data_IF_134953684624
#
_entry.id   IF_134953684624
#
_cell.length_a   1.000
_cell.length_b   1.000
_cell.length_c   1.000
_cell.angle_alpha   90.00
_cell.angle_beta   90.00
_cell.angle_gamma   90.00
#
_symmetry.space_group_name_H-M   'P 1'
#
loop_
_entity.id
_entity.type
_entity.pdbx_description
1 polymer ?
#
# COMPACT_ATOMS: atom_id res chain seq x y z
N UNK A 1 0.48 -40.97 4.26
CA UNK A 1 1.29 -39.84 4.59
C UNK A 1 -0.22 -39.03 4.52
N UNK A 2 -0.50 -38.46 6.01
CA UNK A 2 -1.73 -37.32 5.36
C UNK A 2 -1.05 -35.85 5.26
N UNK A 3 -1.59 -35.25 3.89
CA UNK A 3 -1.50 -34.17 3.62
C UNK A 3 -1.83 -33.34 4.46
N UNK A 4 -0.98 -32.95 5.37
CA UNK A 4 -1.86 -31.93 6.60
C UNK A 4 -2.31 -30.42 5.83
N UNK A 5 -3.49 -30.24 5.88
CA UNK A 5 -4.09 -29.20 5.07
C UNK A 5 -3.53 -28.29 5.98
N UNK A 6 -2.99 -27.03 4.54
CA UNK A 6 -2.68 -25.29 4.76
C UNK A 6 -3.76 -25.07 5.76
N UNK A 7 -3.23 -23.98 6.97
CA UNK A 7 -4.16 -23.05 7.56
C UNK A 7 -4.40 -22.18 6.58
N UNK A 8 -5.79 -21.48 6.72
CA UNK A 8 -6.21 -20.51 5.84
C UNK A 8 -5.46 -19.03 5.93
N UNK A 9 -5.06 -18.59 6.86
CA UNK A 9 -3.52 -17.31 6.87
C UNK A 9 -2.14 -18.46 5.76
N UNK A 10 -1.93 -19.27 5.75
CA UNK A 10 -0.92 -19.65 5.59
C UNK A 10 -1.17 -19.52 3.86
N UNK A 11 -2.22 -20.07 3.70
CA UNK A 11 -3.26 -20.38 1.84
C UNK A 11 -3.01 -18.69 1.75
N UNK A 12 -3.27 -17.75 2.38
CA UNK A 12 -3.43 -16.12 2.00
C UNK A 12 -1.79 -15.91 1.59
N UNK A 13 -0.96 -16.29 2.90
CA UNK A 13 0.75 -15.80 2.28
C UNK A 13 1.11 -16.47 1.20
N UNK A 14 0.74 -17.42 0.81
CA UNK A 14 1.36 -18.35 -0.41
C UNK A 14 0.63 -17.10 -1.23
N UNK A 15 -0.75 -17.00 -1.72
CA UNK A 15 -1.46 -16.47 -2.61
C UNK A 15 -0.90 -14.77 -2.68
N UNK A 16 -0.74 -14.45 -1.77
CA UNK A 16 0.02 -12.87 -2.12
C UNK A 16 1.65 -13.12 -2.60
N UNK A 17 2.35 -14.33 -2.30
CA UNK A 17 3.79 -14.76 -3.01
C UNK A 17 3.62 -15.00 -4.22
N UNK A 18 2.57 -15.67 -4.71
CA UNK A 18 2.16 -15.72 -5.84
C UNK A 18 1.31 -14.99 -6.66
N UNK A 19 0.75 -14.04 -6.11
CA UNK A 19 0.60 -12.88 -7.27
C UNK A 19 1.68 -11.85 -7.12
N UNK A 20 2.78 -11.52 -5.86
CA UNK A 20 3.73 -10.51 -6.00
C UNK A 20 4.85 -11.02 -7.65
N UNK A 21 4.89 -12.80 -7.43
CA UNK A 21 5.82 -13.07 -8.45
C UNK A 21 5.06 -13.39 -9.68
N UNK A 22 4.14 -13.25 -10.06
CA UNK A 22 3.37 -13.82 -11.33
C UNK A 22 3.26 -11.85 -11.84
N UNK A 23 3.08 -10.95 -11.18
CA UNK A 23 3.24 -9.98 -11.26
C UNK A 23 4.50 -9.30 -11.90
N UNK A 24 5.53 -9.73 -11.63
CA UNK A 24 6.53 -9.43 -11.95
C UNK A 24 7.09 -10.15 -13.43
N UNK A 25 6.56 -11.60 -13.01
CA UNK A 25 6.90 -12.21 -14.41
C UNK A 25 6.51 -12.26 -15.66
N UNK A 26 4.54 -11.18 -15.67
CA UNK A 26 3.85 -10.79 -16.74
C UNK A 26 4.78 -9.65 -16.97
N UNK A 27 4.72 -8.56 -15.86
CA UNK A 27 4.59 -7.00 -15.69
C UNK A 27 6.36 -6.89 -16.81
N UNK A 28 7.71 -7.78 -16.41
CA UNK A 28 8.56 -6.90 -16.35
C UNK A 28 9.37 -8.03 -17.11
N UNK A 29 8.92 -8.92 -17.50
CA UNK A 29 9.67 -10.52 -18.49
C UNK A 29 8.81 -11.02 -19.62
N UNK A 30 7.56 -11.38 -19.55
CA UNK A 30 6.99 -11.79 -20.43
C UNK A 30 6.50 -10.60 -21.49
N UNK A 31 5.40 -9.67 -21.05
CA UNK A 31 5.02 -8.81 -21.86
C UNK A 31 5.65 -7.40 -22.02
N UNK A 32 6.70 -7.48 -21.89
CA UNK A 32 7.77 -6.04 -21.65
C UNK A 32 8.30 -6.54 -23.78
N UNK A 33 8.53 -7.50 -23.90
CA UNK A 33 8.73 -7.45 -25.40
C UNK A 33 7.52 -7.39 -26.02
N UNK A 34 6.13 -8.31 -25.96
CA UNK A 34 5.23 -8.53 -26.54
C UNK A 34 4.02 -6.87 -26.54
N UNK A 35 4.02 -6.63 -25.28
CA UNK A 35 3.10 -5.10 -25.16
C UNK A 35 3.78 -3.99 -24.87
N UNK A 36 3.70 -3.24 -26.04
CA UNK A 36 4.78 -2.11 -25.70
C UNK A 36 4.19 -1.20 -25.02
N UNK A 37 2.67 -0.96 -24.73
CA UNK A 37 2.23 0.21 -24.17
C UNK A 37 2.68 -0.36 -22.63
N UNK A 38 3.20 0.13 -21.58
CA UNK A 38 3.41 -0.17 -20.30
C UNK A 38 2.15 0.39 -19.52
N UNK A 39 0.98 1.23 -19.72
CA UNK A 39 0.07 0.44 -19.19
C UNK A 39 -0.92 -0.43 -19.36
N UNK A 40 -0.86 -1.05 -20.76
CA UNK A 40 -1.56 -2.25 -21.14
C UNK A 40 -1.19 -3.36 -19.87
N UNK A 41 0.18 -3.12 -20.19
CA UNK A 41 0.89 -4.26 -20.10
C UNK A 41 1.00 -4.61 -18.68
N UNK A 42 0.55 -3.29 -17.44
CA UNK A 42 0.34 -3.70 -16.20
C UNK A 42 -0.65 -3.58 -15.94
N UNK A 43 -1.71 -3.57 -16.46
CA UNK A 43 -3.52 -3.70 -16.35
C UNK A 43 -3.43 -5.49 -16.77
N UNK A 44 -2.97 -5.81 -17.43
CA UNK A 44 -2.90 -7.59 -17.79
C UNK A 44 -2.44 -8.06 -16.73
N UNK A 45 -0.79 -7.87 -16.44
CA UNK A 45 -0.28 -8.29 -15.46
C UNK A 45 -1.10 -8.27 -14.15
N UNK A 46 -1.58 -7.14 -13.57
CA UNK A 46 -2.05 -7.42 -12.57
C UNK A 46 -3.28 -7.78 -12.20
N UNK A 47 -4.54 -8.43 -13.33
CA UNK A 47 -5.79 -8.72 -13.97
C UNK A 47 -5.67 -10.64 -13.02
N UNK A 48 -4.34 -10.70 -13.78
CA UNK A 48 -3.92 -12.62 -13.96
C UNK A 48 -3.36 -12.28 -12.76
N UNK A 49 -2.79 -11.79 -12.25
CA UNK A 49 -1.49 -12.26 -11.07
C UNK A 49 -2.56 -12.10 -9.61
N UNK A 50 -3.80 -11.08 -9.37
CA UNK A 50 -5.04 -11.12 -8.79
C UNK A 50 -5.50 -12.42 -8.50
N UNK A 51 -5.82 -13.21 -9.43
CA UNK A 51 -6.29 -14.67 -9.38
C UNK A 51 -6.26 -15.22 -8.39
N UNK A 52 -5.24 -15.94 -7.85
CA UNK A 52 -5.07 -16.26 -6.71
C UNK A 52 -5.64 -16.00 -5.47
N UNK A 53 -5.29 -14.81 -5.39
CA UNK A 53 -5.74 -14.13 -4.26
C UNK A 53 -7.05 -13.60 -4.26
N UNK A 54 -7.83 -13.82 -5.07
CA UNK A 54 -8.60 -13.89 -5.68
C UNK A 54 -9.56 -15.06 -4.92
N UNK A 55 -9.33 -16.08 -5.28
CA UNK A 55 -9.61 -17.50 -5.05
C UNK A 55 -9.66 -17.36 -3.49
N UNK A 56 -8.60 -17.18 -2.91
CA UNK A 56 -8.59 -17.33 -1.49
C UNK A 56 -9.27 -16.19 -0.59
N UNK A 57 -9.85 -14.95 -1.22
CA UNK A 57 -10.53 -14.13 -1.10
C UNK A 57 -12.06 -14.62 -1.15
N UNK A 58 -12.14 -15.04 -2.00
CA UNK A 58 -13.35 -15.83 -2.33
C UNK A 58 -14.12 -17.08 -0.92
N UNK A 59 -12.96 -17.66 -0.88
CA UNK A 59 -13.07 -18.77 0.35
C UNK A 59 -12.85 -18.77 1.43
N UNK A 60 -12.18 -17.55 1.54
CA UNK A 60 -11.57 -17.12 3.26
C UNK A 60 -12.19 -16.10 3.84
N UNK A 61 -12.33 -15.09 3.16
CA UNK A 61 -12.81 -13.86 3.23
C UNK A 61 -13.82 -13.00 3.19
N UNK A 62 -14.70 -13.47 2.20
CA UNK A 62 -15.67 -12.53 1.90
C UNK A 62 -16.85 -12.49 2.23
N UNK A 63 -17.26 -13.08 3.34
CA UNK A 63 -17.94 -12.88 4.15
C UNK A 63 -17.80 -12.02 5.72
N UNK A 64 -16.46 -11.99 5.92
CA UNK A 64 -15.57 -11.52 7.17
C UNK A 64 -15.15 -9.77 6.72
N UNK A 65 -15.31 -9.62 5.42
CA UNK A 65 -14.25 -8.59 4.88
C UNK A 65 -15.34 -7.23 5.19
N UNK A 66 -14.55 -6.09 5.61
CA UNK A 66 -14.89 -4.64 5.99
C UNK A 66 -16.15 -4.11 5.09
N UNK A 67 -16.87 -4.97 3.86
CA UNK A 67 -17.27 -4.23 2.68
C UNK A 67 -18.84 -3.47 3.26
N UNK A 68 -19.52 -4.16 4.59
CA UNK A 68 -20.59 -3.17 4.76
C UNK A 68 -20.78 -3.07 6.07
N UNK A 69 -19.65 -2.58 6.92
CA UNK A 69 -19.64 -2.07 8.13
C UNK A 69 -20.81 -0.81 8.16
N UNK A 70 -21.83 -0.56 8.23
CA UNK A 70 -22.39 0.68 7.42
C UNK A 70 -22.32 2.12 8.01
N UNK A 71 -21.05 2.83 8.75
CA UNK A 71 -20.69 3.33 9.48
C UNK A 71 -20.15 4.62 8.22
N UNK A 72 -21.69 5.28 8.01
CA UNK A 72 -21.11 6.25 6.72
C UNK A 72 -19.87 7.21 7.53
N UNK A 73 -19.08 7.50 6.95
CA UNK A 73 -18.03 8.31 6.92
C UNK A 73 -18.41 10.17 6.90
N UNK A 74 -18.21 10.99 7.97
CA UNK A 74 -18.94 12.17 7.45
C UNK A 74 -17.58 12.96 6.78
N UNK A 75 -17.83 13.92 6.02
CA UNK A 75 -16.93 14.07 4.71
C UNK A 75 -16.13 14.74 5.68
N UNK A 76 -16.31 15.37 6.82
CA UNK A 76 -15.28 16.71 7.37
C UNK A 76 -13.62 15.22 7.81
N UNK A 77 -14.12 14.35 7.87
CA UNK A 77 -13.59 12.64 8.04
C UNK A 77 -12.72 12.30 6.71
N UNK A 78 -13.51 12.60 5.57
CA UNK A 78 -13.08 12.03 4.44
C UNK A 78 -11.52 13.41 3.81
N UNK A 79 -12.28 14.40 3.96
CA UNK A 79 -11.28 15.59 4.27
C UNK A 79 -9.86 15.51 4.91
N UNK A 80 -10.41 15.36 6.10
CA UNK A 80 -8.98 14.89 7.23
C UNK A 80 -8.33 13.85 6.46
N UNK A 81 -8.79 13.04 6.20
CA UNK A 81 -7.51 11.49 5.97
C UNK A 81 -7.28 12.03 4.52
N UNK A 82 -7.91 12.60 3.47
CA UNK A 82 -7.33 13.13 2.03
C UNK A 82 -6.11 14.05 2.66
N UNK A 83 -6.24 15.41 3.20
CA UNK A 83 -5.28 15.64 3.46
C UNK A 83 -3.93 14.91 4.02
N UNK A 84 -4.21 14.36 5.12
CA UNK A 84 -3.16 13.28 5.82
C UNK A 84 -1.99 13.02 5.07
N UNK A 85 -3.14 11.88 3.85
CA UNK A 85 -2.58 11.23 3.12
C UNK A 85 -1.49 12.29 2.13
N UNK A 86 -2.07 13.64 1.73
CA UNK A 86 -1.95 14.07 0.82
C UNK A 86 -0.17 14.54 1.88
N UNK A 87 -0.43 15.04 2.72
CA UNK A 87 1.18 15.55 3.92
C UNK A 87 1.85 14.51 3.84
N UNK A 88 1.42 13.14 4.18
CA UNK A 88 2.14 11.83 4.19
C UNK A 88 2.99 12.02 2.68
N UNK A 89 2.54 12.13 1.34
CA UNK A 89 3.26 11.90 0.17
C UNK A 89 4.22 13.14 0.20
N UNK A 90 3.87 14.06 0.98
CA UNK A 90 4.87 15.25 0.41
C UNK A 90 5.98 15.37 1.36
N UNK A 91 5.75 15.20 2.64
CA UNK A 91 7.00 14.80 3.94
C UNK A 91 7.68 13.28 3.22
N UNK A 92 7.13 12.30 2.46
CA UNK A 92 8.36 11.76 2.09
C UNK A 92 8.72 11.48 0.90
N UNK A 93 8.63 12.50 -0.03
CA UNK A 93 9.21 13.21 -0.97
C UNK A 93 10.00 14.06 -0.69
N UNK A 94 10.14 14.93 0.40
CA UNK A 94 11.29 15.98 1.09
C UNK A 94 12.17 14.82 1.80
N UNK A 95 11.58 13.90 2.28
CA UNK A 95 12.38 13.39 3.06
C UNK A 95 13.38 12.43 2.56
N UNK A 96 12.60 12.10 1.08
CA UNK A 96 13.63 11.08 0.05
C UNK A 96 14.99 11.86 -0.55
N UNK A 97 14.76 13.08 -0.57
CA UNK A 97 15.72 14.11 -1.15
C UNK A 97 17.05 13.92 -0.45
N UNK A 98 16.55 13.87 1.11
CA UNK A 98 17.40 13.77 2.34
C UNK A 98 18.32 12.52 2.07
N UNK A 99 17.43 11.92 2.83
CA UNK A 99 17.80 10.20 2.61
C UNK A 99 18.95 10.19 1.28
N UNK A 100 18.06 10.97 0.24
CA UNK A 100 19.22 10.19 -1.27
C UNK A 100 20.30 10.89 -1.30
N UNK A 101 20.26 12.29 -0.78
CA UNK A 101 21.99 13.17 -0.46
C UNK A 101 22.60 12.05 0.74
N UNK A 102 22.06 11.60 1.56
CA UNK A 102 22.71 10.44 2.57
C UNK A 102 23.15 9.72 2.37
N UNK A 103 22.55 8.50 0.72
CA UNK A 103 23.12 7.59 0.38
C UNK A 103 23.97 7.91 -0.42
N UNK A 104 24.42 9.17 -1.38
CA UNK A 104 24.99 9.39 -2.11
C UNK A 104 26.38 9.36 -1.51
N UNK A 105 27.20 9.88 -0.07
CA UNK A 105 28.18 10.17 0.39
C UNK A 105 28.63 9.22 0.82
N UNK A 106 28.03 7.74 0.67
CA UNK A 106 28.59 6.41 0.18
C UNK A 106 28.25 6.04 -0.76
N UNK A 107 28.05 6.47 -1.96
CA UNK A 107 28.00 6.11 -3.19
C UNK A 107 26.89 5.19 -3.12
N UNK A 108 25.71 5.17 -2.63
CA UNK A 108 24.78 4.58 -3.11
C UNK A 108 23.57 5.19 -3.55
N UNK A 109 22.25 4.36 -3.98
CA UNK A 109 21.13 5.19 -4.37
C UNK A 109 19.78 4.51 -4.44
N UNK A 110 18.94 5.04 -3.71
CA UNK A 110 17.77 4.31 -3.17
C UNK A 110 16.70 4.39 -4.50
N UNK A 111 17.16 4.93 -5.33
CA UNK A 111 15.82 5.37 -6.22
C UNK A 111 16.17 4.30 -7.75
N UNK A 112 15.06 4.04 -8.31
CA UNK A 112 14.49 3.00 -8.94
C UNK A 112 15.76 3.24 -10.51
N UNK A 113 16.21 3.08 -10.85
CA UNK A 113 17.24 3.20 -12.42
C UNK A 113 16.32 3.34 -13.55
N UNK A 114 15.30 3.15 -13.61
CA UNK A 114 14.35 2.65 -14.65
C UNK A 114 14.04 3.96 -15.05
N UNK A 115 13.86 4.53 -16.52
CA UNK A 115 13.47 5.28 -16.78
C UNK A 115 12.35 5.50 -17.24
N UNK A 116 11.98 6.86 -16.21
CA UNK A 116 10.54 6.79 -16.85
C UNK A 116 10.29 7.39 -18.14
N UNK A 117 9.22 6.44 -18.90
CA UNK A 117 8.76 6.45 -20.03
C UNK A 117 7.41 7.59 -20.31
N UNK A 118 7.29 8.38 -21.74
CA UNK A 118 6.44 9.38 -21.52
C UNK A 118 4.93 8.28 -20.87
N UNK A 119 4.07 8.88 -19.80
CA UNK A 119 3.00 7.94 -19.24
C UNK A 119 1.43 8.02 -19.94
N UNK A 120 1.06 6.13 -20.81
CA UNK A 120 0.24 6.15 -21.63
C UNK A 120 -1.20 6.14 -20.54
N UNK A 121 -2.35 6.94 -21.12
CA UNK A 121 -3.47 6.78 -21.11
C UNK A 121 -3.94 5.73 -19.83
N UNK A 122 -3.17 4.60 -20.44
CA UNK A 122 -3.81 3.50 -19.55
C UNK A 122 -2.77 3.27 -18.57
N UNK A 123 -1.54 4.08 -18.56
CA UNK A 123 -0.79 3.74 -17.26
C UNK A 123 -1.39 4.65 -16.23
N UNK A 124 -2.28 6.16 -16.40
CA UNK A 124 -2.81 6.89 -15.43
C UNK A 124 -3.98 5.52 -15.05
N UNK A 125 -4.76 5.06 -15.65
CA UNK A 125 -5.77 4.16 -15.63
C UNK A 125 -5.42 3.14 -14.52
N UNK A 126 -4.54 2.41 -14.86
CA UNK A 126 -3.89 1.42 -14.03
C UNK A 126 -3.54 1.88 -12.58
N UNK A 127 -2.52 3.54 -12.16
CA UNK A 127 -1.88 3.57 -11.51
C UNK A 127 -3.34 4.65 -10.61
N UNK A 128 -4.55 5.30 -10.77
CA UNK A 128 -4.85 5.70 -10.64
C UNK A 128 -6.14 5.43 -10.49
N UNK A 129 -6.47 3.82 -10.51
CA UNK A 129 -7.88 3.12 -10.61
C UNK A 129 -7.37 1.76 -10.48
N UNK A 130 -7.20 1.36 -11.32
CA UNK A 130 -7.10 -0.26 -11.27
C UNK A 130 -6.19 -1.04 -10.05
N UNK A 131 -4.88 -0.44 -9.88
CA UNK A 131 -4.03 -0.66 -8.80
C UNK A 131 -4.40 -0.46 -7.82
N UNK A 132 -4.96 0.81 -7.06
CA UNK A 132 -5.74 1.28 -5.95
C UNK A 132 -6.86 0.33 -5.46
N UNK A 133 -7.71 -0.60 -6.57
CA UNK A 133 -8.68 -1.09 -6.11
C UNK A 133 -8.06 -2.72 -6.10
N UNK A 134 -7.24 -3.24 -6.67
CA UNK A 134 -6.52 -4.49 -6.34
C UNK A 134 -5.70 -4.65 -5.34
N UNK A 135 -5.43 -3.55 -4.91
CA UNK A 135 -4.20 -3.37 -3.91
C UNK A 135 -5.24 -3.37 -2.38
N UNK A 136 -6.14 -2.39 -2.34
CA UNK A 136 -7.49 -2.55 -1.31
C UNK A 136 -8.46 -3.94 -1.15
N UNK A 137 -8.37 -4.67 -2.25
CA UNK A 137 -8.98 -5.86 -2.53
C UNK A 137 -7.89 -7.14 -1.95
N UNK A 138 -6.78 -7.06 -1.71
CA UNK A 138 -5.04 -8.05 -1.88
C UNK A 138 -5.10 -7.74 0.00
N UNK A 139 -5.19 -6.27 0.04
CA UNK A 139 -4.44 -6.16 1.60
C UNK A 139 -5.64 -5.63 2.49
N UNK A 140 -6.79 -5.05 2.55
CA UNK A 140 -7.47 -4.95 3.44
C UNK A 140 -8.65 -6.22 3.12
N UNK A 141 -9.06 -6.39 1.83
CA UNK A 141 -10.17 -7.02 1.99
C UNK A 141 -9.80 -8.47 2.14
N UNK A 142 -8.54 -9.24 2.00
CA UNK A 142 -7.75 -10.30 1.94
C UNK A 142 -7.05 -10.34 3.26
N UNK A 143 -5.40 -9.63 3.52
CA UNK A 143 -4.27 -9.56 4.01
C UNK A 143 -5.19 -9.36 5.64
N UNK A 144 -5.29 -8.13 5.54
CA UNK A 144 -6.37 -7.67 6.98
C UNK A 144 -7.18 -8.82 7.93
N UNK A 145 -8.03 -8.86 6.65
CA UNK A 145 -9.27 -9.33 7.22
C UNK A 145 -8.92 -10.51 7.85
N UNK A 146 -7.85 -11.30 7.84
CA UNK A 146 -7.62 -12.80 8.03
C UNK A 146 -6.65 -12.33 9.24
N UNK A 147 -5.65 -11.48 9.36
CA UNK A 147 -4.77 -11.37 10.21
C UNK A 147 -5.94 -10.56 11.41
N UNK A 148 -7.13 -10.07 11.60
CA UNK A 148 -7.69 -9.55 12.29
C UNK A 148 -8.51 -10.47 13.82
N UNK A 149 -7.65 -11.56 13.93
CA UNK A 149 -8.33 -12.60 14.71
C UNK A 149 -6.73 -12.29 15.63
N UNK A 150 -5.72 -11.74 15.26
CA UNK A 150 -4.63 -11.71 15.87
C UNK A 150 -4.64 -10.56 16.73
N UNK A 151 -5.88 -9.29 16.59
CA UNK A 151 -6.05 -7.89 17.20
C UNK A 151 -5.68 -7.19 15.87
N UNK A 152 -6.51 -6.11 15.55
CA UNK A 152 -7.05 -5.24 14.63
C UNK A 152 -6.26 -4.28 14.94
N UNK A 153 -5.68 -3.63 15.58
CA UNK A 153 -4.14 -3.43 15.54
C UNK A 153 -3.12 -3.71 14.79
N UNK A 154 -2.76 -4.88 15.28
CA UNK A 154 -2.09 -5.62 14.27
C UNK A 154 -2.04 -5.63 13.03
N UNK A 155 -2.91 -6.24 12.67
CA UNK A 155 -3.97 -6.56 11.58
C UNK A 155 -4.22 -5.16 10.51
N UNK A 156 -3.89 -3.97 10.77
CA UNK A 156 -3.66 -2.95 10.02
C UNK A 156 -2.14 -2.42 9.96
N UNK A 157 -1.50 -2.48 11.11
CA UNK A 157 -0.01 -2.16 11.06
C UNK A 157 0.70 -3.50 10.13
N UNK A 158 0.42 -4.13 10.26
CA UNK A 158 1.09 -6.32 9.11
C UNK A 158 0.80 -5.60 8.28
N UNK A 159 -0.64 -5.25 7.77
CA UNK A 159 -1.15 -5.41 6.09
C UNK A 159 -0.66 -3.60 5.56
N UNK A 160 -0.38 -2.73 6.28
CA UNK A 160 0.40 -1.99 5.99
C UNK A 160 1.73 -1.97 5.38
N UNK A 161 2.36 -2.23 6.52
CA UNK A 161 4.20 -2.90 6.54
C UNK A 161 4.05 -3.27 4.80
N UNK A 162 2.91 -4.89 4.72
CA UNK A 162 3.18 -5.31 3.96
C UNK A 162 3.09 -4.69 2.59
N UNK A 163 1.75 -4.10 2.29
CA UNK A 163 1.93 -3.02 1.41
C UNK A 163 2.46 -1.89 0.99
N UNK A 164 3.78 -1.49 1.92
CA UNK A 164 4.99 -0.63 1.69
C UNK A 164 5.80 -1.33 1.18
N UNK A 165 6.03 -2.40 1.60
CA UNK A 165 7.28 -3.18 1.02
C UNK A 165 7.38 -3.77 -0.26
N UNK A 166 5.84 -4.15 -1.45
CA UNK A 166 5.57 -4.62 -1.96
C UNK A 166 5.78 -3.84 -3.22
N UNK A 167 6.12 -2.34 -3.34
CA UNK A 167 6.59 -1.19 -3.99
C UNK A 167 7.65 -0.99 -4.70
N UNK A 168 8.84 -1.79 -4.09
CA UNK A 168 9.88 -1.97 -4.90
C UNK A 168 11.09 -0.70 -5.32
N UNK A 169 10.26 0.31 -4.67
CA UNK A 169 10.69 2.27 -4.46
C UNK A 169 10.73 1.90 -3.00
N UNK A 170 12.07 2.13 -2.38
CA UNK A 170 11.89 2.60 -0.76
C UNK A 170 11.54 3.80 -0.80
N UNK A 171 11.04 4.84 -1.07
CA UNK A 171 10.55 6.18 -0.81
C UNK A 171 9.01 5.78 -1.31
N UNK A 172 8.88 5.35 -2.11
CA UNK A 172 7.25 5.01 -2.33
C UNK A 172 6.54 4.16 -1.25
N UNK A 173 7.56 3.22 -0.74
CA UNK A 173 7.30 1.99 0.02
C UNK A 173 7.40 2.72 1.77
N UNK A 174 8.04 3.65 2.11
CA UNK A 174 7.32 4.31 2.89
C UNK A 174 6.13 5.09 3.20
N UNK A 175 5.68 5.94 2.09
CA UNK A 175 4.58 6.38 1.42
C UNK A 175 3.35 5.64 1.45
N UNK A 176 3.59 4.53 0.92
CA UNK A 176 2.35 3.38 0.64
C UNK A 176 2.50 2.89 2.10
N UNK A 177 3.30 2.80 3.09
CA UNK A 177 3.07 1.74 4.30
C UNK A 177 2.69 2.93 5.29
N UNK A 178 3.02 4.16 5.34
CA UNK A 178 1.83 4.84 6.23
C UNK A 178 0.64 5.38 6.14
N UNK A 179 0.44 5.43 4.14
CA UNK A 179 -0.87 5.63 3.74
C UNK A 179 -1.43 4.35 4.03
N UNK A 180 -0.90 3.00 4.33
CA UNK A 180 -1.60 2.40 4.33
C UNK A 180 -2.14 1.98 5.57
N UNK A 181 -1.78 2.59 6.90
CA UNK A 181 -2.60 2.81 7.99
C UNK A 181 -3.65 3.08 8.24
N UNK A 182 -4.02 4.50 6.93
CA UNK A 182 -4.71 4.98 7.20
C UNK A 182 -6.13 4.15 6.67
N UNK A 183 -5.76 3.80 5.37
CA UNK A 183 -6.33 2.96 4.50
C UNK A 183 -7.08 1.87 5.49
N UNK A 184 -5.88 0.89 5.96
CA UNK A 184 -6.51 0.31 7.02
C UNK A 184 -7.21 0.63 8.11
N UNK A 185 -7.16 1.96 8.88
CA UNK A 185 -8.02 2.15 9.86
C UNK A 185 -9.77 2.91 9.34
N UNK A 186 -9.84 3.30 8.28
CA UNK A 186 -10.86 3.73 7.25
C UNK A 186 -11.68 2.58 6.61
N UNK A 187 -10.74 1.33 6.03
CA UNK A 187 -11.61 0.15 5.82
C UNK A 187 -12.38 -0.70 7.15
N UNK A 188 -11.48 -0.48 8.43
CA UNK A 188 -12.28 -1.41 9.39
C UNK A 188 -12.92 -0.51 10.23
N UNK A 189 -12.77 1.01 10.24
CA UNK A 189 -13.91 2.21 10.90
C UNK A 189 -15.17 2.45 10.16
N UNK A 190 -15.16 2.42 8.76
CA UNK A 190 -16.30 2.51 8.01
C UNK A 190 -16.37 1.90 6.56
N UNK A 191 -15.52 1.44 6.29
CA UNK A 191 -15.86 0.21 4.96
C UNK A 191 -14.49 0.12 4.04
N UNK A 192 -14.74 -0.63 3.58
CA UNK A 192 -13.39 -0.97 2.14
C UNK A 192 -13.75 -0.10 1.11
N UNK A 193 -15.39 0.06 0.94
CA UNK A 193 -15.27 0.69 -0.31
C UNK A 193 -14.50 2.62 -0.38
N UNK A 194 -14.59 3.16 1.21
CA UNK A 194 -14.44 4.50 1.70
C UNK A 194 -12.98 4.11 1.59
N UNK A 195 -12.23 3.08 1.97
CA UNK A 195 -10.61 2.50 1.59
C UNK A 195 -10.49 2.90 -0.10
N UNK A 196 -10.98 2.20 -0.65
CA UNK A 196 -11.22 2.43 -2.20
C UNK A 196 -10.79 3.44 -2.90
N UNK A 197 -12.11 4.08 -2.66
CA UNK A 197 -12.01 5.50 -2.94
C UNK A 197 -11.07 6.90 -2.46
N UNK A 198 -10.57 6.55 -1.11
CA UNK A 198 -9.95 7.49 -0.55
C UNK A 198 -8.49 7.36 -0.95
N UNK A 199 -8.11 5.94 -1.73
CA UNK A 199 -6.71 5.41 -1.92
C UNK A 199 -7.09 6.06 -3.67
N UNK A 200 -8.01 5.41 -4.46
CA UNK A 200 -8.00 6.20 -5.45
C UNK A 200 -7.71 7.26 -6.03
N UNK A 201 -8.31 8.62 -5.27
CA UNK A 201 -8.59 10.29 -5.01
C UNK A 201 -7.56 10.43 -4.56
N UNK A 202 -6.35 10.27 -3.46
CA UNK A 202 -5.24 10.52 -2.84
C UNK A 202 -4.50 10.04 -4.36
N UNK A 203 -4.22 8.47 -4.99
CA UNK A 203 -3.35 8.40 -5.31
C UNK A 203 -3.67 9.61 -7.16
N UNK A 204 -4.78 9.29 -7.55
CA UNK A 204 -5.16 10.20 -8.72
C UNK A 204 -4.52 12.05 -8.40
N UNK A 205 -5.01 12.52 -7.27
CA UNK A 205 -4.32 13.95 -6.72
C UNK A 205 -2.40 14.09 -6.93
N UNK A 206 -2.14 12.84 -6.17
CA UNK A 206 -0.71 12.64 -6.34
C UNK A 206 0.12 12.66 -7.62
N UNK A 207 -0.26 11.91 -8.74
CA UNK A 207 -0.13 11.66 -10.08
C UNK A 207 -0.45 12.86 -10.90
N UNK A 208 -1.62 13.77 -10.47
CA UNK A 208 -2.25 14.63 -11.31
C UNK A 208 -0.92 15.78 -10.78
N UNK A 209 -0.80 16.04 -9.72
CA UNK A 209 0.54 16.88 -9.21
C UNK A 209 1.98 17.09 -9.89
N UNK A 210 2.47 15.68 -9.85
CA UNK A 210 3.43 15.06 -10.60
C UNK A 210 3.42 15.80 -11.79
N UNK A 211 2.37 15.59 -12.83
CA UNK A 211 2.75 15.48 -13.96
C UNK A 211 2.10 17.09 -14.27
N UNK A 212 1.44 18.15 -13.43
CA UNK A 212 1.39 19.38 -13.50
C UNK A 212 2.60 20.64 -13.11
N UNK A 213 3.74 19.62 -12.58
CA UNK A 213 4.90 20.14 -12.44
C UNK A 213 5.41 20.42 -13.66
N UNK A 214 5.28 21.39 -14.42
CA UNK A 214 6.04 22.04 -15.79
C UNK A 214 6.63 22.99 -15.45
N UNK A 215 7.38 23.17 -16.50
CA UNK A 215 8.33 24.74 -16.25
C UNK A 215 7.66 26.07 -15.74
N UNK A 216 6.20 26.59 -16.01
CA UNK A 216 4.98 27.37 -15.95
C UNK A 216 5.27 27.69 -13.68
N UNK A 217 5.58 28.91 -13.96
CA UNK A 217 5.92 29.25 -12.03
C UNK A 217 4.57 29.16 -11.82
N UNK A 218 3.37 29.75 -12.25
CA UNK A 218 1.46 29.95 -12.01
C UNK A 218 1.38 28.06 -11.38
N UNK A 219 1.71 27.26 -12.35
CA UNK A 219 1.22 25.99 -11.96
C UNK A 219 1.92 25.28 -10.28
N UNK A 220 3.18 25.80 -10.61
CA UNK A 220 4.28 25.20 -9.31
C UNK A 220 3.56 25.73 -8.12
N UNK A 221 3.37 27.11 -7.97
CA UNK A 221 2.64 27.84 -6.96
C UNK A 221 1.19 27.33 -6.59
N UNK A 222 0.19 26.91 -7.87
CA UNK A 222 -1.08 26.30 -7.36
C UNK A 222 -0.73 24.96 -6.50
N UNK A 223 0.22 24.37 -6.52
CA UNK A 223 0.49 23.17 -6.43
C UNK A 223 0.77 23.03 -4.54
N UNK A 224 2.28 23.99 -4.91
CA UNK A 224 2.56 24.50 -3.78
C UNK A 224 1.46 25.06 -2.86
N UNK A 225 0.72 25.50 -3.11
CA UNK A 225 -0.85 26.33 -1.83
C UNK A 225 -1.96 25.48 -1.44
N UNK A 226 -1.76 24.44 -2.53
CA UNK A 226 -2.57 23.36 -2.17
C UNK A 226 -1.97 22.06 -1.25
N UNK A 227 -0.86 21.80 -0.79
CA UNK A 227 0.29 21.49 -0.52
C UNK A 227 0.18 21.78 0.91
N UNK A 228 0.49 23.45 1.02
CA UNK A 228 0.04 23.71 2.27
C UNK A 228 -1.14 23.91 2.99
N UNK A 229 -2.30 24.43 2.34
CA UNK A 229 -3.52 24.14 2.77
C UNK A 229 -3.82 22.55 3.46
N UNK A 230 -3.31 21.66 2.81
CA UNK A 230 -3.26 20.34 3.54
C UNK A 230 -2.47 19.88 4.72
N UNK A 231 -1.42 20.35 4.49
CA UNK A 231 -0.17 20.45 5.76
C UNK A 231 -1.18 21.49 6.57
N UNK A 232 -1.04 22.17 7.07
CA UNK A 232 -2.18 23.27 7.72
C UNK A 232 -3.32 22.41 8.57
N UNK A 233 -4.29 21.99 7.87
CA UNK A 233 -4.92 21.24 7.65
C UNK A 233 -4.94 20.24 8.60
N UNK A 234 -4.05 19.12 8.43
CA UNK A 234 -3.48 17.95 9.12
C UNK A 234 -2.56 18.78 10.35
N UNK A 235 -2.05 19.54 10.82
CA UNK A 235 -1.57 19.89 11.70
C UNK A 235 -2.90 20.60 12.74
N UNK A 236 -3.29 21.62 12.04
CA UNK A 236 -4.39 22.04 13.57
C UNK A 236 -5.67 21.06 13.64
N UNK A 237 -5.61 20.01 13.42
CA UNK A 237 -6.48 18.89 13.61
C UNK A 237 -5.51 17.77 14.52
N UNK A 238 -4.83 17.13 14.24
CA UNK A 238 -3.80 16.82 14.94
C UNK A 238 -3.32 17.52 16.29
N UNK A 239 -3.48 18.67 16.45
CA UNK A 239 -2.94 19.70 17.60
C UNK A 239 -4.63 19.72 18.31
N UNK A 240 -5.83 19.64 17.65
CA UNK A 240 -6.80 19.61 18.36
C UNK A 240 -7.20 18.52 19.09
N UNK A 241 -6.51 17.19 18.36
CA UNK A 241 -6.69 15.74 18.85
C UNK A 241 -5.99 15.58 20.05
N UNK A 242 -4.64 16.34 20.15
CA UNK A 242 -3.45 15.88 21.18
C UNK A 242 -3.98 16.77 22.54
N UNK A 243 -4.58 17.84 22.36
CA UNK A 243 -5.87 18.87 23.34
C UNK A 243 -6.94 17.85 23.95
N UNK A 244 -7.51 17.18 23.01
CA UNK A 244 -8.54 16.73 23.40
C UNK A 244 -8.53 15.25 24.22
N UNK A 245 -7.03 14.38 23.87
CA UNK A 245 -6.67 12.87 24.11
C UNK A 245 -6.55 13.41 25.99
N UNK A 246 -6.06 14.51 26.22
CA UNK A 246 -5.68 14.57 27.82
C UNK A 246 -6.56 13.73 28.79
N UNK A 247 -7.53 13.47 28.61
CA UNK A 247 -8.84 13.14 29.33
C UNK A 247 -9.04 11.44 29.11
N UNK A 248 -8.35 10.46 28.63
CA UNK A 248 -9.08 9.10 28.42
C UNK A 248 -7.78 8.16 29.00
N UNK A 249 -7.83 7.60 30.22
CA UNK A 249 -7.11 6.59 30.32
C UNK A 249 -6.50 5.29 29.47
N UNK A 250 -5.91 4.49 28.24
CA UNK A 250 -5.63 3.37 27.95
C UNK A 250 -5.35 2.11 28.97
N UNK A 251 -6.09 1.08 29.40
CA UNK A 251 -5.73 0.22 29.87
C UNK A 251 -4.83 -0.64 28.47
N UNK A 252 -4.27 -1.48 28.92
CA UNK A 252 -3.30 -2.47 27.57
C UNK A 252 -4.30 -3.64 27.18
N UNK A 253 -4.45 -4.01 26.37
CA UNK A 253 -5.17 -5.46 25.97
C UNK A 253 -4.06 -6.75 26.30
N UNK A 254 -4.34 -7.55 26.80
CA UNK A 254 -3.36 -8.52 27.06
C UNK A 254 -3.27 -9.55 26.23
N UNK A 255 -2.17 -9.70 25.41
CA UNK A 255 -2.24 -10.69 24.05
C UNK A 255 -1.56 -12.08 25.12
N UNK A 256 -2.36 -13.24 24.83
CA UNK A 256 -2.22 -14.57 24.94
C UNK A 256 -0.82 -15.00 24.18
N UNK A 257 0.11 -15.78 25.02
CA UNK A 257 1.37 -16.13 24.57
C UNK A 257 1.27 -17.15 23.09
N UNK A 258 0.16 -17.75 23.05
CA UNK A 258 -0.30 -18.81 22.03
C UNK A 258 -0.40 -18.01 20.50
N UNK A 259 -1.00 -16.47 20.92
CA UNK A 259 -0.85 -15.30 19.75
C UNK A 259 0.50 -14.65 19.66
N UNK A 260 1.30 -14.93 20.18
CA UNK A 260 2.99 -14.65 20.35
C UNK A 260 3.71 -15.11 19.15
N UNK A 261 3.28 -16.92 19.53
CA UNK A 261 4.03 -17.46 18.66
C UNK A 261 3.36 -18.07 17.27
N UNK A 262 2.09 -17.99 17.78
CA UNK A 262 1.25 -18.07 16.43
C UNK A 262 1.79 -16.38 15.13
N UNK A 263 2.14 -15.39 15.56
CA UNK A 263 2.63 -13.86 15.55
C UNK A 263 3.82 -14.31 14.50
N UNK A 264 4.77 -14.69 15.37
CA UNK A 264 6.18 -15.30 15.57
C UNK A 264 6.77 -16.28 14.24
N UNK A 265 5.62 -17.24 13.92
CA UNK A 265 5.43 -18.40 12.74
C UNK A 265 4.77 -17.47 11.64
N UNK A 266 4.00 -16.53 11.78
CA UNK A 266 3.49 -15.89 10.65
C UNK A 266 4.61 -14.49 10.08
N UNK A 267 4.91 -14.20 10.70
CA UNK A 267 6.03 -13.53 10.37
C UNK A 267 7.38 -13.98 10.38
N UNK A 268 7.97 -14.96 10.39
CA UNK A 268 9.06 -15.95 9.84
C UNK A 268 8.36 -16.42 8.38
N UNK A 269 7.38 -16.81 8.22
CA UNK A 269 6.57 -17.40 6.60
C UNK A 269 6.53 -16.19 5.82
N UNK A 270 6.09 -14.39 6.31
CA UNK A 270 6.02 -14.04 5.36
C UNK A 270 7.10 -13.01 5.17
N UNK A 271 8.00 -12.86 5.84
CA UNK A 271 9.99 -12.82 5.43
C UNK A 271 10.52 -13.87 4.76
N UNK A 272 10.36 -15.19 4.41
CA UNK A 272 10.73 -16.68 3.76
C UNK A 272 10.05 -15.78 1.97
N UNK A 273 9.13 -15.97 2.10
CA UNK A 273 8.20 -15.48 0.86
C UNK A 273 8.73 -14.21 0.64
N UNK A 274 8.87 -13.34 1.48
CA UNK A 274 9.37 -11.99 0.64
C UNK A 274 10.80 -12.24 0.09
N UNK A 275 11.59 -12.75 1.12
CA UNK A 275 13.31 -12.61 0.77
C UNK A 275 12.87 -13.71 -0.27
N UNK A 276 12.53 -14.92 -0.44
CA UNK A 276 12.51 -15.60 -1.62
C UNK A 276 12.03 -14.41 -2.75
N UNK A 277 10.82 -13.57 -2.93
CA UNK A 277 10.58 -12.63 -4.22
C UNK A 277 11.58 -11.82 -3.99
N UNK A 278 12.20 -11.30 -3.60
CA UNK A 278 12.99 -10.85 -3.37
C UNK A 278 14.58 -11.16 -3.91
N UNK A 279 14.82 -12.35 -3.76
CA UNK A 279 15.86 -13.30 -4.40
C UNK A 279 15.58 -13.37 -5.59
N UNK A 280 14.70 -13.95 -6.36
CA UNK A 280 14.17 -14.04 -7.04
C UNK A 280 14.78 -13.06 -8.14
N UNK A 281 14.15 -12.19 -7.54
CA UNK A 281 14.15 -10.37 -8.15
C UNK A 281 15.41 -10.11 -8.59
N UNK A 282 16.43 -10.41 -7.46
CA UNK A 282 17.98 -10.03 -7.50
C UNK A 282 18.85 -11.03 -7.95
N UNK A 283 17.95 -12.22 -8.54
CA UNK A 283 19.31 -12.85 -8.74
C UNK A 283 18.71 -12.62 -10.17
N UNK A 284 17.93 -12.18 -11.15
CA UNK A 284 17.51 -12.07 -12.40
C UNK A 284 18.43 -10.41 -12.84
N UNK A 285 18.69 -9.85 -11.89
CA UNK A 285 19.30 -8.23 -12.53
C UNK A 285 20.80 -9.09 -12.60
N UNK A 286 21.11 -10.23 -11.77
CA UNK A 286 22.50 -10.36 -12.55
C UNK A 286 22.92 -11.30 -13.25
N UNK A 287 21.81 -11.31 -14.30
CA UNK A 287 21.58 -12.17 -15.42
C UNK A 287 21.38 -11.51 -16.33
N UNK A 288 20.84 -9.66 -16.67
CA UNK A 288 20.82 -9.09 -17.99
C UNK A 288 22.06 -8.16 -17.87
#
# INVERSE_FOLDING_TARGET
MSIRKLTPTATVFIALGLNTLLFDILANRLLINIVSDTGIRLIISVLIAFIPVGIVMYRYTKDDMFLFSPKTMPITKIMIFFATLLTISMTTNIFSVILEAGFKVFNLSAKPTLAVSKTTFAEYLYICVIGPIIEELIYRGTLMTQLKKYGIHFAILFSAFYFGLIHHDLYQGISAGLGGIIFGYVAYRYSLLYSIVLHITSNTFATITSTIKSNDTLSNLLVITIILIALITTLVVGIKYLKNRSSSHLLPQKTSSEHMIAMEKLLATSLCILDLVILIHSSFHLLS
#
